data_IF_726255753367
#
_entry.id   IF_726255753367
#
_cell.length_a   1.000
_cell.length_b   1.000
_cell.length_c   1.000
_cell.angle_alpha   90.00
_cell.angle_beta   90.00
_cell.angle_gamma   90.00
#
_symmetry.space_group_name_H-M   'P 1'
#
loop_
_entity.id
_entity.type
_entity.pdbx_description
1 polymer ?
#
# COMPACT_ATOMS: atom_id res chain seq x y z
N UNK A 1 10.79 -2.86 -6.04
CA UNK A 1 10.14 -1.72 -5.38
C UNK A 1 10.35 -1.77 -3.87
N UNK A 2 10.97 -1.09 -3.04
CA UNK A 2 10.73 -1.11 -1.47
C UNK A 2 9.24 -0.02 -1.20
N UNK A 3 8.20 -1.01 -0.21
CA UNK A 3 7.20 -0.38 -0.05
C UNK A 3 7.36 -0.43 1.69
N UNK A 4 6.88 0.59 2.33
CA UNK A 4 7.31 0.83 3.80
C UNK A 4 5.78 1.29 4.53
N UNK A 5 5.72 0.82 5.64
CA UNK A 5 4.44 0.86 6.58
C UNK A 5 4.47 2.44 6.46
N UNK A 6 2.56 3.04 6.22
CA UNK A 6 2.61 4.57 5.91
C UNK A 6 2.98 5.22 4.42
N UNK A 7 3.35 4.59 3.81
CA UNK A 7 3.67 4.93 2.10
C UNK A 7 2.47 5.16 1.62
N UNK A 8 2.05 5.84 0.46
CA UNK A 8 0.81 5.79 -0.21
C UNK A 8 1.69 4.84 -1.59
N UNK A 9 0.69 3.74 -1.86
CA UNK A 9 0.42 2.92 -2.79
C UNK A 9 -0.35 3.87 -3.67
N UNK A 10 0.03 3.64 -5.52
CA UNK A 10 -1.20 3.07 -6.47
C UNK A 10 -1.21 1.63 -7.10
N UNK A 11 -2.43 1.20 -7.15
CA UNK A 11 -2.28 -0.06 -7.53
C UNK A 11 -2.77 -0.04 -9.17
N UNK A 12 -2.13 -1.14 -9.74
CA UNK A 12 -2.75 -1.08 -11.38
C UNK A 12 -3.67 -1.30 -11.62
N UNK A 13 -4.74 -1.45 -10.20
CA UNK A 13 -6.67 -1.01 -11.09
C UNK A 13 -6.53 0.08 -11.00
N UNK A 14 -5.93 1.11 -10.68
CA UNK A 14 -5.98 2.34 -10.77
C UNK A 14 -6.38 3.16 -9.54
N UNK A 15 -6.47 1.98 -8.27
CA UNK A 15 -6.86 2.76 -6.65
C UNK A 15 -5.77 3.26 -6.06
N UNK A 16 -5.89 4.49 -5.16
CA UNK A 16 -4.84 4.68 -4.14
C UNK A 16 -5.16 4.56 -3.13
N UNK A 17 -4.09 3.76 -2.14
CA UNK A 17 -4.40 3.23 -0.44
C UNK A 17 -2.79 3.63 0.26
N UNK A 18 -2.94 3.76 1.44
CA UNK A 18 -2.16 4.17 2.90
C UNK A 18 -1.91 2.53 3.16
N UNK A 19 -0.36 2.29 2.93
CA UNK A 19 0.19 0.92 3.54
C UNK A 19 0.05 1.36 5.30
N UNK A 20 -0.70 -0.20 5.78
CA UNK A 20 -0.84 0.48 7.34
C UNK A 20 0.07 -0.95 7.79
N UNK A 21 0.00 -2.38 7.22
CA UNK A 21 1.14 -3.02 7.26
C UNK A 21 1.83 -3.66 6.43
N UNK A 22 3.37 -4.38 6.37
CA UNK A 22 4.19 -4.56 5.95
C UNK A 22 4.55 -6.41 6.76
N UNK A 23 4.16 -7.26 5.44
CA UNK A 23 4.03 -8.78 5.71
C UNK A 23 5.48 -8.97 5.38
N UNK A 24 5.94 -9.87 5.98
CA UNK A 24 7.65 -10.16 5.55
C UNK A 24 7.44 -11.70 4.99
N UNK A 25 6.64 -12.95 5.28
CA UNK A 25 7.17 -14.16 4.36
C UNK A 25 5.34 -14.92 3.97
N UNK A 26 4.84 -14.57 3.27
CA UNK A 26 5.12 -14.07 1.98
C UNK A 26 4.67 -12.94 1.68
N UNK A 27 5.84 -11.67 1.26
CA UNK A 27 5.36 -10.45 1.23
C UNK A 27 4.34 -9.98 0.79
N UNK A 28 3.30 -9.12 1.26
CA UNK A 28 2.17 -8.66 1.10
C UNK A 28 2.35 -7.45 2.01
N UNK A 29 0.80 -6.51 1.96
CA UNK A 29 0.88 -5.96 2.26
C UNK A 29 -0.81 -5.68 2.92
N UNK A 30 -0.84 -4.67 3.87
CA UNK A 30 -2.30 -4.79 4.47
C UNK A 30 -2.74 -3.22 3.89
N UNK A 31 -3.24 -2.92 3.02
CA UNK A 31 -3.44 -1.26 2.49
C UNK A 31 -5.24 -0.81 2.99
N UNK A 32 -5.09 0.35 3.77
CA UNK A 32 -6.64 1.19 4.01
C UNK A 32 -6.81 1.98 2.58
N UNK A 33 -8.26 2.10 2.15
CA UNK A 33 -8.54 2.95 0.67
C UNK A 33 -9.73 3.52 1.52
N UNK A 34 -9.18 4.98 1.44
CA UNK A 34 -10.30 6.67 1.57
C UNK A 34 -11.40 6.10 0.70
N UNK A 35 -11.44 5.48 -0.32
CA UNK A 35 -12.73 5.93 -1.09
C UNK A 35 -13.48 4.83 -0.47
N UNK A 36 -13.27 3.27 0.19
CA UNK A 36 -13.87 2.58 0.22
C UNK A 36 -14.44 2.75 2.03
N UNK A 37 -14.89 3.27 2.53
CA UNK A 37 -14.82 3.51 3.68
C UNK A 37 -13.86 3.12 4.74
N UNK A 38 -12.44 3.52 4.45
CA UNK A 38 -11.34 2.45 5.30
C UNK A 38 -11.55 1.51 5.26
N UNK A 39 -11.93 0.45 4.25
CA UNK A 39 -11.78 -0.43 3.93
C UNK A 39 -10.10 -0.87 3.86
N UNK A 40 -9.88 -2.00 4.47
CA UNK A 40 -8.44 -2.79 4.71
C UNK A 40 -8.41 -4.11 3.86
N UNK A 41 -7.48 -3.85 2.70
CA UNK A 41 -7.28 -5.28 2.22
C UNK A 41 -6.10 -5.65 1.92
N UNK A 42 -6.18 -6.76 1.58
CA UNK A 42 -4.43 -7.33 1.05
C UNK A 42 -4.27 -8.10 -0.02
N UNK A 43 -3.04 -6.86 0.11
CA UNK A 43 -2.14 -6.67 -1.68
C UNK A 43 -0.71 -7.12 -1.75
N UNK A 44 -0.91 -7.58 -3.11
CA UNK A 44 0.26 -8.19 -3.35
C UNK A 44 1.17 -7.17 -3.67
N UNK A 45 2.62 -7.14 -4.11
CA UNK A 45 3.44 -6.68 -4.69
C UNK A 45 3.21 -6.50 -6.28
N UNK A 46 3.14 -7.70 -6.85
CA UNK A 46 2.37 -7.43 -7.98
C UNK A 46 1.13 -6.66 -8.62
N UNK A 47 0.40 -6.23 -7.61
CA UNK A 47 -0.69 -5.39 -7.81
C UNK A 47 -0.38 -3.99 -7.69
N UNK A 48 0.86 -3.31 -7.02
CA UNK A 48 1.44 -2.30 -7.19
C UNK A 48 2.04 -1.57 -7.87
N UNK A 49 1.48 -0.86 -8.39
CA UNK A 49 2.03 0.06 -9.90
C UNK A 49 3.37 0.77 -9.25
N UNK A 50 3.22 1.46 -8.67
CA UNK A 50 3.95 2.56 -8.01
C UNK A 50 3.88 3.42 -6.46
N UNK A 51 4.76 3.70 -5.84
CA UNK A 51 4.54 4.72 -4.84
C UNK A 51 4.37 6.07 -5.21
N UNK A 52 3.63 6.75 -4.56
CA UNK A 52 2.75 8.03 -4.90
C UNK A 52 3.54 9.09 -3.98
N UNK A 53 3.32 8.68 -2.28
CA UNK A 53 4.05 9.06 -1.12
C UNK A 53 4.79 8.63 -0.42
N UNK A 54 5.72 9.53 -0.13
CA UNK A 54 6.69 8.40 0.86
C UNK A 54 6.19 9.48 2.10
N UNK A 55 6.67 8.80 3.42
CA UNK A 55 6.52 9.33 4.44
C UNK A 55 8.64 9.52 4.44
N UNK A 56 8.68 10.80 5.01
CA UNK A 56 10.24 11.14 5.19
C UNK A 56 10.35 10.62 6.48
N UNK A 57 11.17 10.11 7.13
CA UNK A 57 11.42 9.48 8.56
C UNK A 57 12.36 11.14 8.62
N UNK A 58 11.60 11.60 9.29
CA UNK A 58 12.45 12.85 10.08
C UNK A 58 13.57 12.93 10.78
#
# INVERSE_FOLDING_TARGET
MIVEEHDVVLLKDGREGTVVYVGKDPLGYLVEFPEDEGEVEEISPDQIERVTWRIKEQ
#
